data_IF_111178974145
#
_entry.id   IF_111178974145
#
_cell.length_a   1.000
_cell.length_b   1.000
_cell.length_c   1.000
_cell.angle_alpha   90.00
_cell.angle_beta   90.00
_cell.angle_gamma   90.00
#
_symmetry.space_group_name_H-M   'P 1'
#
loop_
_entity.id
_entity.type
_entity.pdbx_description
1 polymer ?
#
# COMPACT_ATOMS: atom_id res chain seq x y z
N UNK A 1 18.71 45.14 81.63
CA UNK A 1 17.79 45.21 80.80
C UNK A 1 17.71 45.32 79.33
N UNK A 2 18.52 45.16 78.80
CA UNK A 2 18.87 45.60 77.41
C UNK A 2 18.84 44.02 76.40
N UNK A 3 19.83 43.18 77.54
CA UNK A 3 19.34 42.34 76.69
C UNK A 3 18.46 41.23 76.58
N UNK A 4 17.15 41.92 77.52
CA UNK A 4 15.59 41.26 76.94
C UNK A 4 15.14 41.67 75.66
N UNK A 5 15.59 43.13 75.33
CA UNK A 5 15.17 43.32 73.72
C UNK A 5 15.39 42.72 73.06
N UNK A 6 16.85 42.35 73.11
CA UNK A 6 17.72 41.53 71.53
C UNK A 6 17.22 40.28 71.42
N UNK A 7 17.11 39.50 72.95
CA UNK A 7 16.27 38.12 72.90
C UNK A 7 15.13 38.35 71.96
N UNK A 8 14.02 39.10 72.54
CA UNK A 8 12.74 39.18 71.37
C UNK A 8 13.22 39.35 69.89
N UNK A 9 14.22 40.50 70.06
CA UNK A 9 13.89 40.42 67.93
C UNK A 9 15.18 39.15 67.86
N UNK A 10 15.47 38.49 67.97
CA UNK A 10 15.84 36.93 67.70
C UNK A 10 14.90 36.42 67.56
N UNK A 11 14.06 36.06 68.54
CA UNK A 11 12.87 34.82 68.28
C UNK A 11 11.54 35.76 67.59
N UNK A 12 11.80 36.89 67.05
CA UNK A 12 10.54 37.17 66.42
C UNK A 12 10.89 37.16 64.71
N UNK A 13 12.41 37.35 64.73
CA UNK A 13 13.46 37.00 63.64
C UNK A 13 13.30 35.16 62.98
N UNK A 14 13.57 34.55 64.18
CA UNK A 14 13.66 32.92 63.86
C UNK A 14 11.97 32.83 63.24
N UNK A 15 10.91 33.17 64.42
CA UNK A 15 9.59 32.61 64.02
C UNK A 15 9.46 33.13 62.04
N UNK A 16 9.88 34.31 61.74
CA UNK A 16 9.45 34.79 60.63
C UNK A 16 10.29 33.73 59.51
N UNK A 17 11.67 32.94 59.88
CA UNK A 17 12.32 32.48 59.26
C UNK A 17 11.35 30.82 58.96
N UNK A 18 11.20 30.41 60.21
CA UNK A 18 10.32 29.14 60.21
C UNK A 18 9.16 29.13 59.25
N UNK A 19 8.17 31.28 59.65
CA UNK A 19 6.91 31.27 58.65
C UNK A 19 7.99 30.92 56.87
N UNK A 20 8.20 31.68 56.87
CA UNK A 20 8.96 31.60 55.41
C UNK A 20 9.10 29.88 54.36
N UNK A 21 9.83 29.30 55.77
CA UNK A 21 10.17 28.13 55.51
C UNK A 21 9.38 27.25 54.95
N UNK A 22 8.36 27.20 56.17
CA UNK A 22 7.03 26.21 56.27
C UNK A 22 5.85 26.53 55.47
N UNK A 23 5.73 27.90 54.95
CA UNK A 23 4.14 28.18 54.29
C UNK A 23 4.64 28.39 53.06
N UNK A 24 5.85 29.26 52.71
CA UNK A 24 6.10 29.74 51.42
C UNK A 24 6.83 28.64 50.15
N UNK A 25 8.05 27.86 51.14
CA UNK A 25 8.78 26.78 50.05
C UNK A 25 7.91 25.87 49.46
N UNK A 26 6.76 25.32 50.36
CA UNK A 26 5.96 24.63 49.83
C UNK A 26 5.39 24.24 48.26
N UNK A 27 4.58 25.99 48.19
CA UNK A 27 3.61 26.73 47.81
C UNK A 27 4.48 26.76 46.10
N UNK A 28 5.59 26.95 46.69
CA UNK A 28 6.75 27.62 45.29
C UNK A 28 7.02 26.25 44.52
N UNK A 29 7.59 25.22 45.52
CA UNK A 29 7.66 23.98 44.65
C UNK A 29 6.63 22.84 44.05
N UNK A 30 5.36 23.25 44.52
CA UNK A 30 4.08 22.55 43.97
C UNK A 30 3.71 23.02 42.45
N UNK A 31 3.94 24.67 42.56
CA UNK A 31 4.13 25.33 41.55
C UNK A 31 5.05 25.02 40.10
N UNK A 32 6.15 24.81 40.62
CA UNK A 32 7.39 24.51 39.94
C UNK A 32 7.16 23.05 39.35
N UNK A 33 6.28 22.27 39.97
CA UNK A 33 6.16 20.74 39.55
C UNK A 33 4.94 20.76 38.22
N UNK A 34 3.87 21.76 38.60
CA UNK A 34 2.82 21.88 38.00
C UNK A 34 3.33 22.26 36.43
N UNK A 35 4.01 23.17 36.31
CA UNK A 35 4.53 24.32 35.09
C UNK A 35 5.48 22.52 34.16
N UNK A 36 6.21 22.21 34.98
CA UNK A 36 7.06 21.11 34.63
C UNK A 36 6.24 19.80 33.83
N UNK A 37 5.07 19.20 34.69
CA UNK A 37 4.02 18.59 33.72
C UNK A 37 3.30 19.52 32.96
N UNK A 38 2.97 20.75 32.83
CA UNK A 38 2.49 20.97 31.71
C UNK A 38 3.18 20.77 30.43
N UNK A 39 5.12 21.48 30.71
CA UNK A 39 6.01 21.56 29.80
C UNK A 39 5.92 20.32 29.21
N UNK A 40 6.31 18.99 29.84
CA UNK A 40 6.06 17.59 29.08
C UNK A 40 5.02 17.73 28.53
N UNK A 41 3.61 17.42 29.37
CA UNK A 41 2.67 17.45 28.24
C UNK A 41 2.41 18.31 26.95
N UNK A 42 2.75 19.51 26.94
CA UNK A 42 2.70 20.05 26.09
C UNK A 42 4.14 19.24 24.70
N UNK A 43 4.92 19.35 25.19
CA UNK A 43 6.41 18.66 24.61
C UNK A 43 5.78 17.13 23.79
N UNK A 44 5.10 16.33 24.83
CA UNK A 44 4.42 15.17 24.05
C UNK A 44 3.58 15.57 23.46
N UNK A 45 2.53 16.15 23.53
CA UNK A 45 1.58 16.81 22.69
C UNK A 45 1.98 17.07 20.96
N UNK A 46 2.96 18.09 21.12
CA UNK A 46 3.75 18.66 19.94
C UNK A 46 4.19 16.64 19.03
N UNK A 47 5.09 15.82 19.57
CA UNK A 47 5.06 15.23 19.46
C UNK A 47 4.79 13.99 18.65
N UNK A 48 3.68 13.90 19.63
CA UNK A 48 2.17 13.16 18.88
C UNK A 48 1.64 13.82 18.12
N UNK A 49 1.68 15.03 17.66
CA UNK A 49 1.09 15.91 16.08
C UNK A 49 2.24 15.92 15.33
N UNK A 50 3.33 15.84 15.56
CA UNK A 50 4.19 15.83 14.54
C UNK A 50 4.09 13.84 14.04
N UNK A 51 4.24 13.08 14.75
CA UNK A 51 3.66 11.74 14.04
C UNK A 51 2.54 11.51 13.67
N UNK A 52 1.77 12.21 13.90
CA UNK A 52 0.11 12.47 13.00
C UNK A 52 0.22 12.97 12.15
N UNK A 53 1.23 13.92 11.80
CA UNK A 53 1.27 14.40 10.06
C UNK A 53 2.20 13.72 9.37
N UNK A 54 3.30 13.56 10.51
CA UNK A 54 3.69 12.23 9.33
C UNK A 54 3.42 11.05 8.59
N UNK A 55 2.54 10.20 9.61
CA UNK A 55 1.27 9.41 9.48
C UNK A 55 0.13 9.35 7.93
N UNK A 56 0.01 10.85 8.42
CA UNK A 56 -1.12 11.48 7.72
C UNK A 56 -0.45 11.46 5.55
N UNK A 57 0.53 12.13 5.66
CA UNK A 57 1.67 12.26 4.64
C UNK A 57 2.20 11.12 3.84
N UNK A 58 2.10 9.67 4.95
CA UNK A 58 2.47 8.67 4.29
C UNK A 58 1.34 7.94 3.80
N UNK A 59 0.11 7.95 4.49
CA UNK A 59 -0.97 7.55 4.16
C UNK A 59 -1.61 8.41 2.79
N UNK A 60 -0.98 9.63 2.09
CA UNK A 60 -1.49 10.28 0.99
C UNK A 60 -0.08 9.88 -0.01
N UNK A 61 0.96 9.30 0.21
CA UNK A 61 1.64 8.51 -0.54
C UNK A 61 1.34 7.61 -0.70
N UNK A 62 0.77 6.69 0.24
CA UNK A 62 0.62 5.04 0.12
C UNK A 62 -0.88 5.00 -1.23
N UNK A 63 -1.94 6.25 -0.60
CA UNK A 63 -2.86 5.83 -1.72
C UNK A 63 -2.87 6.94 -3.10
N UNK A 64 -1.58 7.17 -2.74
CA UNK A 64 -1.45 8.00 -4.89
C UNK A 64 -0.76 6.26 -5.13
N UNK A 65 0.08 5.86 -4.73
CA UNK A 65 0.85 4.62 -5.00
C UNK A 65 0.16 3.20 -5.49
N UNK A 66 -1.07 3.94 -4.73
CA UNK A 66 -2.29 2.58 -5.22
C UNK A 66 -3.12 2.88 -5.87
N UNK A 67 -3.24 3.80 -6.34
CA UNK A 67 -4.20 4.27 -7.50
C UNK A 67 -3.41 4.24 -8.55
N UNK A 68 -2.04 4.59 -8.49
CA UNK A 68 -1.47 4.03 -9.65
C UNK A 68 -0.81 2.82 -10.10
N UNK A 69 -0.70 1.83 -8.97
CA UNK A 69 -1.27 0.38 -9.33
C UNK A 69 -2.69 0.28 -9.71
N UNK A 70 -3.27 0.34 -9.09
CA UNK A 70 -4.88 0.24 -9.57
C UNK A 70 -5.00 0.69 -11.15
N UNK A 71 -4.70 0.93 -11.62
CA UNK A 71 -4.57 1.74 -13.39
C UNK A 71 -3.92 -0.04 -14.16
N UNK A 72 -3.06 -0.47 -13.37
CA UNK A 72 -2.47 -1.58 -14.04
C UNK A 72 -3.21 -3.11 -13.84
N UNK A 73 -4.28 -3.15 -13.25
CA UNK A 73 -5.15 -4.28 -13.18
C UNK A 73 -6.79 -3.51 -14.24
N UNK A 74 -6.84 -5.02 -14.47
CA UNK A 74 -8.10 -4.91 -15.40
C UNK A 74 -9.82 -4.77 -14.98
N UNK A 75 -10.27 -3.82 -15.73
CA UNK A 75 -12.21 -4.24 -15.27
C UNK A 75 -12.56 -5.33 -16.30
N UNK A 76 -13.81 -5.84 -16.14
CA UNK A 76 -14.53 -6.84 -17.35
C UNK A 76 -14.81 -6.05 -18.44
N UNK A 77 -15.16 -5.17 -18.84
CA UNK A 77 -14.95 -4.32 -19.61
C UNK A 77 -13.33 -4.23 -20.69
N UNK A 78 -12.39 -4.21 -19.91
CA UNK A 78 -11.06 -3.95 -20.59
C UNK A 78 -10.48 -5.11 -20.75
N UNK A 79 -10.72 -6.37 -20.48
CA UNK A 79 -10.89 -7.93 -20.41
C UNK A 79 -11.23 -8.17 -21.89
N UNK A 80 -12.54 -7.57 -22.52
CA UNK A 80 -12.90 -7.79 -23.47
C UNK A 80 -12.35 -6.70 -24.54
N UNK A 81 -12.29 -5.95 -24.16
CA UNK A 81 -11.34 -4.81 -25.25
C UNK A 81 -9.94 -5.41 -25.44
N UNK A 82 -9.37 -5.83 -24.56
CA UNK A 82 -8.30 -6.89 -25.19
C UNK A 82 -8.11 -8.15 -25.73
N UNK A 83 -9.33 -8.70 -25.96
CA UNK A 83 -9.90 -10.21 -26.64
C UNK A 83 -9.58 -9.53 -28.32
N UNK A 84 -10.50 -8.38 -28.54
CA UNK A 84 -10.46 -7.20 -29.89
C UNK A 84 -9.10 -6.84 -30.20
N UNK A 85 -8.43 -6.31 -29.25
CA UNK A 85 -6.98 -5.79 -29.50
C UNK A 85 -6.02 -6.69 -29.94
N UNK A 86 -6.06 -8.39 -29.47
CA UNK A 86 -5.34 -9.19 -30.00
C UNK A 86 -5.55 -10.26 -31.33
N UNK A 87 -7.58 -10.15 -31.39
CA UNK A 87 -7.89 -10.14 -32.70
C UNK A 87 -7.46 -8.83 -33.74
N UNK A 88 -7.33 -8.00 -34.02
CA UNK A 88 -6.90 -6.33 -34.58
C UNK A 88 -5.55 -6.63 -34.51
N UNK A 89 -4.66 -7.05 -34.33
CA UNK A 89 -3.41 -6.27 -33.85
C UNK A 89 -2.56 -8.11 -34.60
N UNK A 90 -3.26 -9.02 -34.32
CA UNK A 90 -2.47 -10.23 -34.98
C UNK A 90 -3.50 -9.99 -36.52
N UNK A 91 -4.39 -9.14 -37.03
CA UNK A 91 -4.74 -9.21 -38.26
C UNK A 91 -3.51 -8.28 -39.09
N UNK A 92 -3.69 -7.18 -38.12
CA UNK A 92 -3.00 -5.87 -39.20
C UNK A 92 -1.25 -6.60 -38.73
N UNK A 93 -0.89 -7.66 -38.25
CA UNK A 93 0.42 -8.17 -38.42
C UNK A 93 0.19 -9.51 -39.52
N UNK A 94 -0.36 -9.77 -39.70
CA UNK A 94 -1.28 -10.89 -41.16
C UNK A 94 -0.43 -12.15 -40.41
N UNK A 95 -0.97 -12.14 -39.16
CA UNK A 95 -1.70 -13.64 -38.24
C UNK A 95 -2.71 -13.73 -38.48
N UNK A 96 -2.51 -15.35 -38.65
CA UNK A 96 -4.17 -15.80 -38.95
C UNK A 96 -4.23 -16.39 -37.15
N UNK A 97 -5.39 -15.66 -36.46
CA UNK A 97 -5.66 -16.29 -35.22
C UNK A 97 -6.96 -17.49 -35.68
N UNK A 98 -6.29 -18.71 -34.67
CA UNK A 98 -7.01 -19.93 -34.91
C UNK A 98 -7.96 -20.04 -33.96
N UNK A 99 -7.49 -19.75 -32.64
CA UNK A 99 -8.17 -19.93 -31.15
C UNK A 99 -8.13 -18.49 -30.90
N UNK A 100 -8.93 -18.13 -29.84
CA UNK A 100 -8.87 -17.57 -28.58
C UNK A 100 -9.99 -17.52 -28.02
N UNK A 101 -9.85 -17.95 -26.52
CA UNK A 101 -10.64 -18.35 -25.86
C UNK A 101 -10.13 -17.51 -24.64
N UNK A 102 -11.54 -17.03 -23.49
CA UNK A 102 -11.83 -17.16 -21.89
C UNK A 102 -11.36 -17.96 -21.24
N UNK A 103 -10.27 -18.24 -20.45
CA UNK A 103 -10.03 -19.39 -19.54
C UNK A 103 -10.66 -19.23 -18.53
N UNK A 104 -10.67 -20.00 -17.64
CA UNK A 104 -10.95 -20.02 -16.42
C UNK A 104 -10.81 -18.88 -15.34
N UNK A 105 -11.59 -18.50 -14.54
CA UNK A 105 -11.02 -17.06 -13.69
C UNK A 105 -10.79 -17.57 -12.12
N UNK A 106 -9.87 -17.22 -11.64
CA UNK A 106 -9.43 -18.31 -10.46
C UNK A 106 -9.45 -17.11 -9.42
N UNK A 107 -9.84 -17.35 -8.11
CA UNK A 107 -9.88 -16.24 -7.15
C UNK A 107 -8.50 -16.84 -6.06
N UNK A 108 -7.35 -15.91 -6.17
CA UNK A 108 -6.57 -15.93 -5.17
C UNK A 108 -6.67 -15.00 -4.11
N UNK A 109 -6.20 -15.91 -2.94
CA UNK A 109 -6.17 -15.49 -1.50
C UNK A 109 -5.47 -15.47 -0.94
N UNK A 110 -4.21 -15.09 -0.50
CA UNK A 110 -3.16 -14.73 -0.43
C UNK A 110 -2.54 -15.05 1.75
N UNK A 111 -3.36 -15.09 2.05
CA UNK A 111 -4.10 -15.28 3.49
C UNK A 111 -4.11 -17.03 3.80
N UNK A 112 -4.07 -17.55 2.82
CA UNK A 112 -4.96 -18.90 3.19
C UNK A 112 -3.54 -19.71 3.50
N UNK A 113 -2.35 -19.72 3.13
CA UNK A 113 -1.02 -20.28 3.23
C UNK A 113 -0.87 -20.09 4.76
N UNK A 114 -1.41 -19.17 5.72
CA UNK A 114 -0.71 -18.57 7.09
C UNK A 114 -1.18 -18.86 8.26
N UNK A 115 -2.54 -19.27 7.93
CA UNK A 115 -3.57 -19.05 8.81
C UNK A 115 -4.48 -20.57 9.05
N UNK A 116 -4.47 -21.93 8.45
CA UNK A 116 -5.22 -23.03 8.29
C UNK A 116 -6.59 -22.67 8.68
N UNK A 117 -7.23 -21.49 8.30
CA UNK A 117 -8.94 -21.50 8.48
C UNK A 117 -9.00 -22.04 6.87
N UNK A 118 -10.60 -22.13 6.95
CA UNK A 118 -10.96 -22.62 5.56
C UNK A 118 -10.93 -21.68 4.35
N UNK A 119 -9.99 -22.07 3.76
CA UNK A 119 -9.64 -21.30 2.35
C UNK A 119 -11.26 -20.46 1.89
N UNK A 120 -12.43 -21.30 1.72
CA UNK A 120 -13.42 -20.52 1.05
C UNK A 120 -14.17 -19.46 1.71
N UNK A 121 -13.66 -19.35 3.26
CA UNK A 121 -14.41 -18.17 4.40
C UNK A 121 -13.51 -17.10 4.01
N UNK A 122 -11.84 -16.93 3.36
CA UNK A 122 -11.68 -15.58 3.23
C UNK A 122 -11.78 -14.86 2.07
N UNK A 123 -11.35 -13.48 2.01
CA UNK A 123 -11.90 -12.78 1.41
C UNK A 123 -11.22 -12.41 0.17
N UNK A 124 -11.37 -12.90 -0.72
CA UNK A 124 -10.47 -12.42 -2.33
C UNK A 124 -9.94 -11.29 -2.51
N UNK A 125 -8.61 -11.86 -2.72
CA UNK A 125 -7.69 -10.71 -2.53
C UNK A 125 -7.78 -10.41 -4.19
N UNK A 126 -7.50 -11.07 -5.04
CA UNK A 126 -7.54 -10.37 -6.59
C UNK A 126 -8.21 -11.84 -7.54
N UNK A 127 -8.56 -11.56 -8.41
CA UNK A 127 -8.93 -12.67 -9.75
C UNK A 127 -8.07 -12.79 -10.87
N UNK A 128 -7.48 -13.64 -11.22
CA UNK A 128 -6.94 -14.08 -12.10
C UNK A 128 -7.38 -14.93 -13.38
N UNK A 129 -7.42 -13.86 -14.38
CA UNK A 129 -8.06 -14.01 -15.68
C UNK A 129 -7.26 -15.11 -16.89
N UNK A 130 -7.53 -16.00 -16.92
CA UNK A 130 -6.61 -16.51 -17.93
C UNK A 130 -7.40 -16.59 -19.66
N UNK A 131 -6.22 -15.91 -20.48
CA UNK A 131 -6.48 -15.94 -21.82
C UNK A 131 -5.55 -16.94 -22.97
N UNK A 132 -6.05 -17.36 -24.23
CA UNK A 132 -5.66 -18.23 -24.48
C UNK A 132 -5.89 -18.39 -26.04
N UNK A 133 -5.13 -18.40 -26.92
CA UNK A 133 -4.66 -17.87 -28.34
C UNK A 133 -3.57 -18.79 -28.85
N UNK A 134 -4.42 -18.83 -30.07
CA UNK A 134 -3.41 -19.80 -31.15
C UNK A 134 -3.32 -19.09 -32.15
N UNK A 135 -2.33 -18.74 -33.13
CA UNK A 135 -2.03 -17.68 -33.76
C UNK A 135 -1.21 -18.29 -34.79
N UNK A 136 -1.27 -18.16 -36.51
CA UNK A 136 -0.40 -19.04 -37.29
C UNK A 136 -0.05 -17.82 -38.36
N UNK A 137 1.08 -17.81 -38.78
CA UNK A 137 1.91 -16.82 -39.52
C UNK A 137 3.72 -17.13 -39.12
N UNK A 138 3.68 -15.86 -40.10
CA UNK A 138 5.68 -15.45 -39.89
C UNK A 138 6.11 -15.12 -38.22
N UNK A 139 7.33 -15.90 -37.95
CA UNK A 139 7.74 -15.44 -36.60
C UNK A 139 8.02 -14.16 -36.41
N UNK A 140 8.90 -13.88 -36.99
CA UNK A 140 9.10 -11.63 -36.90
C UNK A 140 7.55 -11.15 -36.94
N UNK A 141 6.37 -11.64 -37.16
CA UNK A 141 4.80 -10.56 -37.20
C UNK A 141 4.16 -10.94 -35.73
N UNK A 142 4.67 -12.65 -35.45
CA UNK A 142 4.76 -12.87 -33.84
C UNK A 142 5.15 -12.00 -33.16
N UNK A 143 6.51 -11.67 -33.18
CA UNK A 143 7.22 -10.84 -32.39
C UNK A 143 6.27 -9.52 -32.41
N UNK A 144 6.04 -9.18 -33.18
CA UNK A 144 5.47 -7.23 -33.21
C UNK A 144 4.24 -7.79 -32.42
N UNK A 145 3.34 -8.89 -32.41
CA UNK A 145 2.18 -8.88 -31.85
C UNK A 145 2.46 -8.71 -30.44
N UNK A 146 3.35 -9.76 -29.80
CA UNK A 146 3.74 -9.97 -28.51
C UNK A 146 4.41 -8.84 -27.79
N UNK A 147 5.30 -7.53 -28.83
CA UNK A 147 5.45 -6.60 -28.47
C UNK A 147 4.44 -5.56 -28.12
N UNK A 148 3.59 -5.65 -28.79
CA UNK A 148 2.11 -4.55 -28.98
C UNK A 148 1.21 -4.99 -27.30
N UNK A 149 0.99 -6.49 -27.35
CA UNK A 149 0.26 -6.58 -26.07
C UNK A 149 1.36 -6.42 -24.97
N UNK A 150 2.90 -6.24 -24.87
CA UNK A 150 3.73 -6.00 -23.83
C UNK A 150 3.66 -4.06 -23.60
N UNK A 151 3.10 -4.08 -24.27
CA UNK A 151 3.34 -2.30 -24.49
C UNK A 151 1.69 -1.91 -23.58
N UNK A 152 1.13 -2.68 -23.30
CA UNK A 152 -0.04 -2.02 -22.96
C UNK A 152 0.06 -2.07 -21.10
N UNK A 153 -0.47 -0.50 -20.60
CA UNK A 153 -0.27 -0.22 -19.80
C UNK A 153 -1.08 -1.21 -18.23
N UNK A 154 -1.14 -2.86 -18.42
CA UNK A 154 -1.80 -3.72 -17.63
C UNK A 154 -0.69 -4.95 -17.52
N UNK A 155 -1.09 -5.03 -15.86
CA UNK A 155 -0.09 -6.15 -15.68
C UNK A 155 -0.92 -7.81 -16.47
N UNK A 156 0.03 -7.79 -17.35
CA UNK A 156 -0.24 -9.08 -18.26
C UNK A 156 0.91 -9.82 -18.17
N UNK A 157 0.92 -11.03 -17.85
CA UNK A 157 1.68 -12.02 -17.36
C UNK A 157 1.55 -13.88 -18.85
N UNK A 158 2.40 -13.90 -19.12
CA UNK A 158 2.92 -14.63 -20.07
C UNK A 158 3.08 -16.07 -19.49
N UNK A 159 2.11 -16.73 -19.13
CA UNK A 159 2.06 -18.00 -17.77
C UNK A 159 2.46 -19.16 -18.66
N UNK A 160 2.20 -19.62 -20.54
CA UNK A 160 2.64 -20.41 -21.15
C UNK A 160 3.27 -19.92 -22.40
N UNK A 161 4.17 -20.55 -23.65
CA UNK A 161 3.69 -19.84 -24.51
C UNK A 161 4.50 -21.43 -25.42
N UNK A 162 4.19 -21.45 -26.09
CA UNK A 162 4.50 -22.90 -27.00
C UNK A 162 4.48 -22.81 -29.06
N UNK A 163 6.09 -22.40 -29.51
CA UNK A 163 6.11 -22.26 -31.11
C UNK A 163 6.22 -23.01 -31.75
N UNK A 164 5.49 -23.63 -32.74
CA UNK A 164 5.86 -24.78 -33.31
C UNK A 164 6.07 -24.76 -35.17
N UNK A 165 7.25 -25.10 -35.27
CA UNK A 165 7.29 -24.28 -37.27
C UNK A 165 6.33 -25.54 -37.89
N UNK A 166 5.99 -24.97 -38.60
CA UNK A 166 5.03 -25.53 -39.64
C UNK A 166 5.87 -26.01 -40.85
N UNK A 167 5.53 -27.05 -41.82
CA UNK A 167 6.47 -27.37 -43.05
C UNK A 167 6.20 -26.90 -43.82
N UNK A 168 5.26 -25.60 -44.01
CA UNK A 168 5.18 -24.02 -44.54
C UNK A 168 5.93 -22.92 -44.32
N UNK A 169 6.86 -23.50 -43.44
CA UNK A 169 7.93 -21.93 -43.33
C UNK A 169 7.01 -20.84 -41.91
N UNK A 170 5.78 -21.22 -41.95
CA UNK A 170 4.83 -20.54 -40.57
C UNK A 170 5.02 -21.10 -39.79
N UNK A 171 4.83 -20.25 -38.44
CA UNK A 171 4.59 -21.07 -37.35
C UNK A 171 3.40 -21.10 -36.42
N UNK A 172 2.76 -22.05 -35.46
CA UNK A 172 1.76 -21.64 -34.96
C UNK A 172 2.35 -21.27 -33.63
N UNK A 173 2.51 -20.23 -33.05
CA UNK A 173 2.03 -19.93 -31.57
C UNK A 173 0.82 -19.86 -30.73
N UNK A 174 1.27 -20.96 -29.24
CA UNK A 174 0.00 -21.15 -28.78
C UNK A 174 0.42 -20.48 -27.47
N UNK A 175 -0.59 -19.68 -26.90
CA UNK A 175 -0.02 -18.58 -25.53
C UNK A 175 -0.91 -19.04 -24.75
N UNK A 176 -0.60 -19.06 -23.33
CA UNK A 176 -1.70 -18.40 -22.41
C UNK A 176 -0.78 -17.75 -21.61
N UNK A 177 -1.99 -16.27 -21.61
CA UNK A 177 -1.85 -14.70 -20.31
C UNK A 177 -2.44 -14.90 -19.47
N UNK A 178 -1.97 -14.36 -18.32
CA UNK A 178 -3.39 -13.87 -17.53
C UNK A 178 -3.02 -12.67 -17.17
N UNK A 179 -4.17 -12.07 -16.79
CA UNK A 179 -4.44 -10.78 -16.73
C UNK A 179 -4.93 -10.71 -14.82
N UNK A 180 -4.79 -9.77 -14.24
CA UNK A 180 -4.91 -9.45 -13.17
C UNK A 180 -6.40 -8.65 -12.61
N UNK A 181 -7.74 -8.90 -12.19
CA UNK A 181 -8.89 -8.06 -11.64
C UNK A 181 -9.01 -7.86 -10.22
N UNK A 182 -8.76 -6.95 -9.77
CA UNK A 182 -9.17 -6.69 -8.54
C UNK A 182 -10.75 -7.09 -8.04
N UNK A 183 -11.56 -7.46 -6.99
CA UNK A 183 -12.45 -7.60 -6.70
C UNK A 183 -13.46 -6.33 -6.91
N UNK A 184 -14.67 -6.35 -7.41
CA UNK A 184 -15.10 -5.10 -7.28
C UNK A 184 -15.63 -5.13 -5.87
N UNK A 185 -15.73 -3.61 -5.47
CA UNK A 185 -16.31 -2.94 -4.36
C UNK A 185 -17.34 -2.49 -4.08
#
# INVERSE_FOLDING_TARGET
>A
KDYLGLIIIVAVVCIFILLYFFLIKPVFTEQESMIKDKYYKLSETKTMNSQISALENKVEELEIVREEKFKLFVSEQEVEELYQLISFSALRNQLKVIKLIRGEEEAIREGAASTGADIATLPVDYYKIFVEYDIEGKFPNYLKLKEEIAELDKLIVFEKEEVKTTESRTIIASVKISLVRMPAR
#
